data_IF_541431165253
#
_entry.id   IF_541431165253
#
_cell.length_a   1.000
_cell.length_b   1.000
_cell.length_c   1.000
_cell.angle_alpha   90.00
_cell.angle_beta   90.00
_cell.angle_gamma   90.00
#
_symmetry.space_group_name_H-M   'P 1'
#
loop_
_entity.id
_entity.type
_entity.pdbx_description
1 polymer ?
#
# COMPACT_ATOMS: atom_id res chain seq x y z
N UNK A 1 -26.22 55.34 41.96
CA UNK A 1 -27.34 53.81 41.67
C UNK A 1 -27.00 53.18 41.16
N UNK A 2 -25.83 52.11 41.48
CA UNK A 2 -26.21 50.84 41.84
C UNK A 2 -26.42 49.81 40.58
N UNK A 3 -25.07 49.14 40.17
CA UNK A 3 -25.12 48.24 40.51
C UNK A 3 -25.33 46.92 39.18
N UNK A 4 -24.94 45.92 38.95
CA UNK A 4 -23.79 45.10 39.29
C UNK A 4 -23.10 44.51 38.75
N UNK A 5 -22.18 43.80 38.52
CA UNK A 5 -21.68 43.36 37.49
C UNK A 5 -22.14 41.69 38.50
N UNK A 6 -21.93 40.70 37.16
CA UNK A 6 -22.09 39.03 37.80
C UNK A 6 -21.07 38.64 36.74
N UNK A 7 -19.90 38.37 37.07
CA UNK A 7 -18.83 37.42 37.03
C UNK A 7 -19.13 35.64 36.83
N UNK A 8 -19.37 35.50 35.97
CA UNK A 8 -19.68 33.81 35.47
C UNK A 8 -18.37 33.65 35.16
N UNK A 9 -17.39 33.17 36.03
CA UNK A 9 -16.27 32.29 35.34
C UNK A 9 -16.78 31.19 35.40
N UNK A 10 -17.08 30.38 34.65
CA UNK A 10 -17.34 28.93 33.98
C UNK A 10 -15.91 28.79 33.64
N UNK A 11 -14.79 28.07 34.66
CA UNK A 11 -13.53 27.55 34.27
C UNK A 11 -14.04 26.25 34.10
N UNK A 12 -14.43 25.61 32.58
CA UNK A 12 -14.90 24.45 32.68
C UNK A 12 -13.02 23.63 32.50
N UNK A 13 -12.92 23.11 32.97
CA UNK A 13 -12.07 22.49 33.29
C UNK A 13 -12.00 21.01 32.08
N UNK A 14 -12.16 20.87 31.08
CA UNK A 14 -12.13 20.39 30.02
C UNK A 14 -10.91 19.63 30.29
N UNK A 15 -10.75 18.46 31.24
CA UNK A 15 -9.33 17.83 31.31
C UNK A 15 -9.27 16.49 30.28
N UNK A 16 -9.64 16.74 28.89
CA UNK A 16 -9.71 15.54 27.92
C UNK A 16 -8.22 15.21 28.07
N UNK A 17 -7.58 14.11 29.00
CA UNK A 17 -6.83 13.43 28.68
C UNK A 17 -6.98 12.48 27.99
N UNK A 18 -6.67 12.63 26.31
CA UNK A 18 -6.69 11.77 25.39
C UNK A 18 -5.56 11.87 24.98
N UNK A 19 -5.03 10.67 25.14
CA UNK A 19 -3.57 10.80 24.88
C UNK A 19 -4.12 10.47 23.72
N UNK A 20 -2.81 11.08 23.11
CA UNK A 20 -2.82 11.19 21.13
C UNK A 20 -2.89 9.61 21.05
N UNK A 21 -3.64 8.89 20.87
CA UNK A 21 -3.91 7.48 20.19
C UNK A 21 -3.76 7.73 18.83
N UNK A 22 -2.82 7.58 18.11
CA UNK A 22 -3.07 6.65 16.99
C UNK A 22 -4.21 6.87 15.66
N UNK A 23 -4.31 8.23 15.77
CA UNK A 23 -5.35 8.42 14.73
C UNK A 23 -4.38 8.54 13.42
N UNK A 24 -4.44 7.97 12.57
CA UNK A 24 -3.49 7.75 11.04
C UNK A 24 -3.89 8.96 10.17
N UNK A 25 -2.64 9.26 9.69
CA UNK A 25 -2.49 10.33 8.72
C UNK A 25 -3.40 9.68 7.82
N UNK A 26 -3.89 11.01 6.95
CA UNK A 26 -5.00 10.72 5.40
C UNK A 26 -3.92 9.81 4.72
N UNK A 27 -2.15 9.91 4.84
CA UNK A 27 -1.09 9.16 4.19
C UNK A 27 -1.50 7.21 4.47
N UNK A 28 -1.66 7.48 5.82
CA UNK A 28 -1.42 5.89 6.45
C UNK A 28 -2.98 5.36 6.03
N UNK A 29 -3.89 6.03 6.11
CA UNK A 29 -5.36 5.82 5.71
C UNK A 29 -6.00 5.29 4.22
N UNK A 30 -4.95 6.07 3.02
CA UNK A 30 -4.93 5.54 1.61
C UNK A 30 -3.88 4.61 1.68
N UNK A 31 -3.05 4.28 1.99
CA UNK A 31 -2.14 3.25 2.23
C UNK A 31 -2.87 1.82 2.85
N UNK A 32 -3.50 2.05 3.73
CA UNK A 32 -4.23 0.54 4.48
C UNK A 32 -5.30 0.32 3.25
N UNK A 33 -6.31 1.87 2.53
CA UNK A 33 -6.75 0.96 1.95
C UNK A 33 -6.33 0.37 0.59
N UNK A 34 -5.43 0.80 0.54
CA UNK A 34 -4.69 -0.20 -0.97
C UNK A 34 -4.07 -1.66 -0.37
N UNK A 35 -3.83 -1.72 0.75
CA UNK A 35 -3.57 -2.94 1.32
C UNK A 35 -4.71 -3.71 1.16
N UNK A 36 -5.94 -3.43 1.66
CA UNK A 36 -7.10 -4.20 1.77
C UNK A 36 -7.57 -4.37 0.37
N UNK A 37 -7.49 -3.36 -0.32
CA UNK A 37 -7.84 -4.13 -1.65
C UNK A 37 -7.19 -5.43 -2.11
N UNK A 38 -5.87 -5.08 -1.80
CA UNK A 38 -5.19 -6.19 -2.64
C UNK A 38 -5.29 -7.19 -2.00
N UNK A 39 -5.74 -7.34 -0.14
CA UNK A 39 -5.76 -8.43 0.20
C UNK A 39 -7.08 -9.00 0.13
N UNK A 40 -8.41 -8.20 -0.19
CA UNK A 40 -9.52 -9.05 -1.12
C UNK A 40 -9.50 -9.81 -1.94
N UNK A 41 -7.79 -9.93 -3.04
CA UNK A 41 -8.33 -10.85 -4.02
C UNK A 41 -6.90 -12.07 -3.26
N UNK A 42 -6.85 -11.88 -2.10
CA UNK A 42 -6.12 -13.47 -1.79
C UNK A 42 -6.90 -14.94 -2.43
N UNK A 43 -6.29 -15.74 -3.08
CA UNK A 43 -7.08 -17.04 -3.71
C UNK A 43 -6.93 -17.07 -5.04
N UNK A 44 -7.13 -15.79 -5.58
CA UNK A 44 -7.01 -15.77 -6.82
C UNK A 44 -5.63 -16.17 -7.84
N UNK A 45 -6.02 -17.30 -8.31
CA UNK A 45 -4.96 -17.85 -9.37
C UNK A 45 -4.19 -16.80 -10.15
N UNK A 46 -3.32 -16.69 -10.28
CA UNK A 46 -1.87 -15.68 -10.80
C UNK A 46 -2.31 -16.09 -12.70
N UNK A 47 -2.65 -14.89 -13.16
CA UNK A 47 -2.53 -14.73 -14.70
C UNK A 47 -1.54 -13.80 -15.25
N UNK A 48 -0.84 -14.28 -16.20
CA UNK A 48 0.02 -13.49 -17.06
C UNK A 48 -0.79 -12.43 -17.54
N UNK A 49 0.04 -11.01 -17.68
CA UNK A 49 -0.63 -9.50 -18.21
C UNK A 49 -2.31 -9.39 -17.68
N UNK A 50 -2.51 -9.58 -16.24
CA UNK A 50 -3.61 -9.44 -15.86
C UNK A 50 -3.72 -8.10 -14.91
N UNK A 51 -4.70 -7.52 -15.56
CA UNK A 51 -4.32 -6.11 -14.44
C UNK A 51 -3.87 -5.02 -15.23
N UNK A 52 -3.63 -5.29 -16.38
CA UNK A 52 -3.06 -4.01 -17.41
C UNK A 52 -3.39 -3.83 -18.66
N UNK A 53 -4.84 -2.83 -18.05
CA UNK A 53 -5.91 -2.37 -19.10
C UNK A 53 -6.93 -1.70 -18.01
N UNK A 54 -7.13 -0.67 -18.89
CA UNK A 54 -7.91 0.52 -18.18
C UNK A 54 -9.45 -0.41 -17.43
N UNK A 55 -9.86 -1.32 -18.46
CA UNK A 55 -10.95 -2.24 -18.30
C UNK A 55 -10.87 -3.05 -17.06
N UNK A 56 -9.68 -3.51 -16.84
CA UNK A 56 -9.45 -4.53 -15.65
C UNK A 56 -9.13 -3.40 -14.69
N UNK A 57 -8.59 -2.87 -14.38
CA UNK A 57 -8.05 -2.27 -13.30
C UNK A 57 -9.33 -0.94 -12.77
N UNK A 58 -10.24 -0.71 -13.89
CA UNK A 58 -11.67 0.02 -13.45
C UNK A 58 -12.68 -0.99 -12.99
N UNK A 59 -12.47 -2.56 -13.40
CA UNK A 59 -13.59 -3.36 -12.24
C UNK A 59 -13.65 -3.84 -11.43
N UNK A 60 -14.25 -3.59 -10.24
CA UNK A 60 -14.04 -3.82 -8.64
C UNK A 60 -14.34 -5.31 -8.91
N UNK A 61 -15.04 -5.90 -9.60
CA UNK A 61 -14.92 -7.43 -9.63
C UNK A 61 -13.65 -8.35 -10.15
N UNK A 62 -12.79 -7.82 -10.88
CA UNK A 62 -11.86 -7.97 -11.72
C UNK A 62 -11.05 -9.31 -10.49
N UNK A 63 -9.96 -10.11 -11.46
CA UNK A 63 -9.97 -11.63 -10.75
C UNK A 63 -8.80 -12.19 -11.39
N UNK A 64 -7.98 -11.72 -12.37
CA UNK A 64 -6.54 -11.81 -13.07
C UNK A 64 -5.49 -10.99 -13.31
N UNK A 65 -5.11 -11.64 -12.43
CA UNK A 65 -3.64 -10.31 -11.97
C UNK A 65 -2.04 -11.09 -11.73
N UNK A 66 -1.46 -10.34 -12.44
CA UNK A 66 0.05 -10.62 -12.07
C UNK A 66 0.70 -9.47 -11.34
N UNK A 67 1.86 -10.06 -10.46
CA UNK A 67 2.14 -9.28 -9.77
C UNK A 67 1.98 -7.52 -9.98
N UNK A 68 2.33 -6.85 -11.03
CA UNK A 68 2.55 -5.27 -11.21
C UNK A 68 0.69 -5.01 -11.56
N UNK A 69 0.10 -5.85 -12.16
CA UNK A 69 -1.37 -6.21 -12.12
C UNK A 69 -1.79 -5.67 -11.19
N UNK A 70 -1.62 -6.75 -9.95
CA UNK A 70 -2.44 -6.49 -8.63
C UNK A 70 -2.06 -4.69 -8.18
N UNK A 71 -0.57 -4.46 -7.92
CA UNK A 71 -0.61 -2.85 -7.88
C UNK A 71 -1.74 -1.43 -8.27
N UNK A 72 -1.54 -1.75 -9.75
CA UNK A 72 -2.87 -1.20 -10.87
C UNK A 72 -3.78 -1.55 -10.06
N UNK A 73 -4.62 -2.58 -9.93
CA UNK A 73 -5.80 -2.38 -9.87
C UNK A 73 -6.10 -2.20 -8.15
N UNK A 74 -5.71 -2.72 -7.47
CA UNK A 74 -5.40 -2.41 -5.78
C UNK A 74 -5.07 -0.35 -5.28
N UNK A 75 -4.34 0.13 -6.46
CA UNK A 75 -4.29 1.47 -6.27
C UNK A 75 -5.25 2.06 -6.65
N UNK A 76 -5.67 1.71 -7.95
CA UNK A 76 -6.94 2.41 -8.53
C UNK A 76 -8.21 2.03 -7.73
N UNK A 77 -8.31 1.23 -7.29
CA UNK A 77 -9.42 0.79 -6.36
C UNK A 77 -9.90 1.58 -5.45
N UNK A 78 -8.37 1.57 -4.61
CA UNK A 78 -8.27 2.54 -3.59
C UNK A 78 -8.74 4.14 -3.97
N UNK A 79 -8.49 4.68 -4.65
CA UNK A 79 -9.00 5.84 -5.52
C UNK A 79 -7.33 6.59 -6.02
N UNK A 80 -6.47 6.15 -6.27
CA UNK A 80 -4.88 6.25 -6.24
C UNK A 80 -5.17 6.77 -8.19
N UNK A 81 -4.60 7.78 -8.27
CA UNK A 81 -4.49 7.97 -9.66
C UNK A 81 -3.34 7.51 -10.19
N UNK A 82 -2.48 6.94 -10.66
CA UNK A 82 -1.61 6.08 -11.23
C UNK A 82 -0.64 6.75 -12.65
N UNK A 83 -1.98 7.54 -13.48
CA UNK A 83 -1.51 8.27 -14.38
C UNK A 83 -1.17 7.30 -15.54
N UNK A 84 -1.07 6.12 -15.50
CA UNK A 84 -0.73 5.09 -16.58
C UNK A 84 -1.06 3.96 -16.21
N UNK A 85 -0.77 2.81 -16.96
CA UNK A 85 -0.63 1.45 -16.46
C UNK A 85 0.41 0.99 -16.32
N UNK A 86 1.02 0.74 -14.79
CA UNK A 86 2.41 -0.06 -14.93
C UNK A 86 2.40 -1.19 -15.02
N UNK A 87 4.22 -1.32 -15.28
CA UNK A 87 4.36 -2.40 -15.46
C UNK A 87 5.96 -2.66 -14.20
N UNK A 88 6.54 -3.56 -14.24
CA UNK A 88 6.82 -3.84 -12.90
C UNK A 88 8.87 -3.22 -13.21
N UNK A 89 9.21 -3.13 -14.76
CA UNK A 89 10.06 -2.05 -14.55
C UNK A 89 9.73 -0.89 -14.52
N UNK A 90 8.17 -0.06 -15.13
CA UNK A 90 8.04 1.26 -14.42
C UNK A 90 7.60 1.51 -13.23
N UNK A 91 7.69 0.82 -12.60
CA UNK A 91 7.39 0.65 -11.01
C UNK A 91 8.74 0.85 -10.51
N UNK A 92 9.75 1.00 -10.95
CA UNK A 92 11.01 1.32 -10.51
C UNK A 92 11.28 2.86 -10.02
N UNK A 93 10.63 3.40 -10.76
CA UNK A 93 10.67 4.91 -10.91
C UNK A 93 9.46 5.74 -10.21
N UNK A 94 8.26 5.43 -10.12
CA UNK A 94 7.35 5.59 -10.18
C UNK A 94 7.03 6.14 -8.48
N UNK A 95 6.24 7.08 -8.24
CA UNK A 95 6.17 7.87 -6.89
C UNK A 95 7.56 8.37 -6.37
N UNK A 96 7.65 7.91 -4.53
CA UNK A 96 8.47 8.55 -3.99
C UNK A 96 9.26 7.56 -3.42
N UNK A 97 10.97 7.03 -3.62
CA UNK A 97 11.67 6.49 -2.80
C UNK A 97 11.47 6.63 -1.44
N UNK A 98 11.29 5.33 -1.08
CA UNK A 98 11.46 5.47 1.13
C UNK A 98 12.14 4.33 0.96
N UNK A 99 12.63 4.52 2.58
CA UNK A 99 13.42 2.99 3.11
C UNK A 99 13.02 2.45 3.79
N UNK A 100 13.68 1.12 4.46
CA UNK A 100 13.01 0.01 4.86
C UNK A 100 11.82 0.50 5.86
N UNK A 101 12.83 1.46 6.58
CA UNK A 101 12.41 1.97 8.30
C UNK A 101 10.99 2.08 8.18
N UNK A 102 10.28 3.04 6.83
CA UNK A 102 10.10 4.26 6.45
C UNK A 102 8.32 3.56 5.89
N UNK A 103 8.47 2.10 5.78
CA UNK A 103 7.49 1.37 4.67
C UNK A 103 6.17 1.56 5.64
N UNK A 104 4.75 1.48 5.37
CA UNK A 104 3.68 2.00 5.70
C UNK A 104 3.03 0.73 4.81
N UNK A 105 1.62 0.30 5.01
CA UNK A 105 0.87 -0.47 4.48
C UNK A 105 0.11 -0.17 3.20
N UNK A 106 0.52 -0.30 2.37
CA UNK A 106 0.01 -0.11 0.53
C UNK A 106 1.37 0.79 -0.06
N UNK A 107 2.30 0.96 0.45
CA UNK A 107 3.41 0.90 -0.33
C UNK A 107 3.99 -0.45 -1.25
N UNK A 108 4.92 -0.34 -1.72
CA UNK A 108 5.31 -1.35 -2.73
C UNK A 108 6.70 -1.82 -2.54
N UNK A 109 7.08 -2.79 -2.64
CA UNK A 109 8.53 -3.29 -2.79
C UNK A 109 9.37 -4.27 -3.96
N UNK A 110 10.04 -3.72 -4.82
CA UNK A 110 10.24 -4.47 -5.42
C UNK A 110 11.55 -5.24 -5.59
N UNK A 111 11.66 -6.58 -6.29
CA UNK A 111 12.81 -7.71 -5.92
C UNK A 111 13.81 -7.67 -7.17
N UNK A 112 14.94 -7.94 -6.91
CA UNK A 112 15.90 -7.94 -8.14
C UNK A 112 16.68 -8.71 -8.00
N UNK A 113 16.90 -9.90 -8.89
CA UNK A 113 17.66 -11.33 -9.13
C UNK A 113 19.10 -10.87 -9.47
N UNK A 114 19.61 -9.42 -9.60
CA UNK A 114 21.01 -9.04 -9.90
C UNK A 114 21.33 -8.08 -8.99
N UNK A 115 20.40 -7.61 -7.61
CA UNK A 115 20.66 -6.30 -6.87
C UNK A 115 20.85 -4.83 -7.70
N UNK A 116 20.27 -4.73 -9.19
CA UNK A 116 20.30 -3.43 -9.93
C UNK A 116 18.87 -3.52 -10.36
N UNK A 117 18.52 -2.40 -11.38
CA UNK A 117 17.29 -1.95 -11.62
C UNK A 117 17.16 -3.25 -12.83
N UNK A 118 18.21 -3.60 -13.66
CA UNK A 118 17.66 -4.54 -14.88
C UNK A 118 17.41 -5.80 -14.06
N UNK A 119 17.59 -6.71 -13.32
CA UNK A 119 17.34 -7.47 -12.99
C UNK A 119 15.66 -7.38 -12.02
N UNK A 120 15.11 -6.28 -11.86
CA UNK A 120 13.79 -6.09 -11.32
C UNK A 120 13.04 -7.61 -12.10
N UNK A 121 12.49 -7.76 -11.35
CA UNK A 121 11.05 -8.95 -11.88
C UNK A 121 9.76 -9.03 -11.12
N UNK A 122 9.99 -8.69 -9.90
CA UNK A 122 8.83 -9.21 -8.86
C UNK A 122 8.46 -8.07 -8.29
N UNK A 123 7.14 -7.03 -7.86
CA UNK A 123 6.38 -6.70 -7.03
C UNK A 123 5.86 -6.92 -5.99
N UNK A 124 5.70 -6.28 -4.64
CA UNK A 124 4.55 -7.17 -3.98
C UNK A 124 4.36 -5.56 -3.27
N UNK A 125 3.09 -5.32 -2.29
CA UNK A 125 2.21 -4.76 -1.35
C UNK A 125 2.55 -4.80 -0.17
N UNK A 126 3.17 -4.04 0.39
CA UNK A 126 3.62 -3.89 2.11
C UNK A 126 2.13 -3.85 2.91
N UNK A 127 2.02 -4.85 3.95
CA UNK A 127 0.50 -4.86 4.33
C UNK A 127 1.20 -4.61 5.99
N UNK A 128 2.10 -4.63 6.51
CA UNK A 128 2.14 -3.88 7.90
C UNK A 128 3.13 -5.61 8.40
N UNK A 129 3.50 -5.30 9.70
CA UNK A 129 3.98 -6.59 10.14
C UNK A 129 5.11 -7.68 9.49
N UNK A 130 5.95 -6.73 8.41
CA UNK A 130 7.10 -7.50 8.14
C UNK A 130 6.45 -8.54 6.31
N UNK A 131 5.31 -8.18 6.24
CA UNK A 131 4.20 -9.04 5.25
C UNK A 131 4.28 -8.38 4.17
N UNK A 132 3.87 -8.66 2.97
CA UNK A 132 3.31 -8.41 2.05
C UNK A 132 2.34 -9.04 0.99
N UNK A 133 1.07 -8.67 0.04
CA UNK A 133 0.35 -9.20 -0.46
C UNK A 133 0.91 -9.32 -1.61
N UNK A 134 1.04 -10.60 -2.71
CA UNK A 134 1.32 -10.42 -4.26
C UNK A 134 0.78 -11.28 -4.89
N UNK A 135 1.18 -11.24 -6.19
CA UNK A 135 0.66 -12.15 -7.12
C UNK A 135 1.73 -13.06 -7.69
N UNK A 136 2.52 -14.10 -7.19
CA UNK A 136 3.79 -14.69 -6.98
C UNK A 136 3.48 -15.08 -8.95
N UNK A 137 3.44 -15.92 -9.29
CA UNK A 137 3.86 -16.74 -10.53
C UNK A 137 2.91 -17.80 -10.54
N UNK A 138 2.64 -18.17 -11.97
CA UNK A 138 1.70 -19.01 -12.70
C UNK A 138 1.82 -20.51 -11.56
N UNK A 139 0.42 -20.71 -11.45
CA UNK A 139 0.14 -21.83 -10.98
C UNK A 139 0.28 -21.35 -9.54
N UNK A 140 0.02 -20.06 -8.81
CA UNK A 140 0.16 -19.67 -7.07
C UNK A 140 -1.14 -18.97 -7.59
N UNK A 141 -1.64 -18.58 -5.88
CA UNK A 141 -2.73 -17.37 -6.49
C UNK A 141 -2.25 -16.28 -5.50
N UNK A 142 -2.72 -15.20 -5.76
CA UNK A 142 -2.38 -14.12 -4.76
C UNK A 142 -2.60 -14.40 -3.49
N UNK A 143 -1.59 -14.24 -2.27
CA UNK A 143 -1.66 -14.95 -1.65
C UNK A 143 -0.14 -13.31 -0.41
N UNK A 144 -0.86 -13.97 0.85
CA UNK A 144 0.54 -12.96 1.97
C UNK A 144 1.97 -13.87 1.93
N UNK A 145 2.68 -13.41 1.57
CA UNK A 145 4.34 -14.17 1.96
C UNK A 145 5.08 -13.28 3.56
N UNK A 146 5.62 -14.15 4.07
CA UNK A 146 6.67 -13.37 5.14
C UNK A 146 7.65 -12.77 4.93
N UNK A 147 8.25 -11.62 4.96
CA UNK A 147 9.72 -10.82 4.01
C UNK A 147 10.31 -11.67 5.22
N UNK A 148 10.83 -11.78 6.08
CA UNK A 148 11.67 -12.22 6.88
C UNK A 148 12.33 -13.68 5.79
N UNK A 149 12.10 -14.36 4.69
CA UNK A 149 12.11 -15.27 4.43
C UNK A 149 13.82 -15.01 3.46
N UNK A 150 14.45 -15.04 3.72
CA UNK A 150 16.30 -14.94 2.89
C UNK A 150 16.23 -14.69 1.83
N UNK A 151 15.17 -15.11 0.61
CA UNK A 151 14.54 -14.99 -0.12
C UNK A 151 14.36 -13.46 -0.63
N UNK A 152 13.21 -13.27 0.04
CA UNK A 152 12.65 -11.92 -0.13
C UNK A 152 13.95 -10.94 0.46
N UNK A 153 14.49 -11.29 1.62
CA UNK A 153 15.75 -10.69 1.74
C UNK A 153 16.68 -10.18 0.51
N UNK A 154 17.24 -11.45 0.05
CA UNK A 154 18.41 -11.40 -0.94
C UNK A 154 17.73 -10.54 -1.99
N UNK A 155 16.54 -10.67 -2.62
CA UNK A 155 16.17 -10.19 -3.58
C UNK A 155 15.62 -8.35 -3.43
N UNK A 156 15.45 -8.43 -2.47
CA UNK A 156 15.24 -6.80 -1.97
C UNK A 156 15.92 -5.66 -2.67
N UNK A 157 14.81 -4.85 -3.28
CA UNK A 157 16.02 -4.18 -4.29
C UNK A 157 15.79 -2.17 -3.67
N UNK A 158 14.04 -2.15 -3.82
CA UNK A 158 13.78 -0.85 -3.84
C UNK A 158 12.10 -1.11 -3.10
N UNK A 159 12.07 0.55 -2.28
CA UNK A 159 10.63 0.49 -1.79
C UNK A 159 10.38 1.99 -2.97
N UNK A 160 8.57 1.78 -3.27
CA UNK A 160 8.26 2.93 -3.20
C UNK A 160 7.17 3.31 -2.81
N UNK A 161 6.22 4.66 -2.92
CA UNK A 161 4.93 4.98 -2.19
C UNK A 161 4.33 5.72 -3.97
N UNK A 162 3.18 5.41 -4.20
CA UNK A 162 2.28 5.80 -5.02
C UNK A 162 0.94 6.74 -4.91
N UNK A 163 1.08 6.71 -3.36
CA UNK A 163 0.06 7.64 -3.12
C UNK A 163 0.68 8.86 -1.65
#
# INVERSE_FOLDING_TARGET
NDEKEDNNNNNENNNNNTTPGDSLTSSEELGLAIANKALSRQGYMYVWGGGHSWSSIQNPNWTQFDCSGLVNWSHYQAGVNLGRIHYTGSLINAGTGISRSELQAGDIILFSSNGQASGVHHVGIYIGNNQMVHAPSTGQPVQVANLSYSYWQNEWYTCRRLY
#
